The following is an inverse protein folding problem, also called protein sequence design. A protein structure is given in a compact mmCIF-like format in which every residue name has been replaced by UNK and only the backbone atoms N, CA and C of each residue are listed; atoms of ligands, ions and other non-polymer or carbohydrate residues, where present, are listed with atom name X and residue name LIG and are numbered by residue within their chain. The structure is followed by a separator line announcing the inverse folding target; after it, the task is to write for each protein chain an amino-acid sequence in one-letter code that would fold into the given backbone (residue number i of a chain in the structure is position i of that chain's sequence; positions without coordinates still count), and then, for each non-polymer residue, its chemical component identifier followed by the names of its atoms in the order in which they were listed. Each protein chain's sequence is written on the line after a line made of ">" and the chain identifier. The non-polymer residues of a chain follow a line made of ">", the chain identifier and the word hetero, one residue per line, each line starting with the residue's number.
data_IF_188506797875
#
_entry.id   IF_188506797875
#
_cell.length_a   1.000
_cell.length_b   1.000
_cell.length_c   1.000
_cell.angle_alpha   90.00
_cell.angle_beta   90.00
_cell.angle_gamma   90.00
#
_symmetry.space_group_name_H-M   'P 1'
#
loop_
_entity.id
_entity.type
_entity.pdbx_description
1 polymer ?
#
# COMPACT_ATOMS: atom_id res chain seq x y z
N UNK A 1 -44.25 45.73 -0.82
CA UNK A 1 -43.33 45.39 -0.66
C UNK A 1 -42.20 44.57 0.30
N UNK A 2 -42.69 43.62 1.07
CA UNK A 2 -41.92 43.08 2.21
C UNK A 2 -42.18 41.91 1.92
N UNK A 3 -42.61 41.15 1.12
CA UNK A 3 -42.51 39.19 1.30
C UNK A 3 -41.52 39.05 0.15
N UNK A 4 -40.32 38.97 -0.26
CA UNK A 4 -39.20 39.21 -1.00
C UNK A 4 -37.95 38.91 -0.44
N UNK A 5 -37.98 39.21 1.10
CA UNK A 5 -36.48 39.21 1.61
C UNK A 5 -36.44 37.56 2.44
N UNK A 6 -37.13 36.70 2.93
CA UNK A 6 -37.04 36.05 3.72
C UNK A 6 -37.75 34.34 3.38
N UNK A 7 -37.23 34.07 1.66
CA UNK A 7 -37.51 32.98 1.45
C UNK A 7 -35.92 32.12 0.99
N UNK A 8 -35.34 32.05 2.23
CA UNK A 8 -34.06 31.59 2.60
C UNK A 8 -35.02 29.82 3.07
N UNK A 9 -35.15 28.98 2.28
CA UNK A 9 -35.70 27.69 2.42
C UNK A 9 -34.35 27.19 3.27
N UNK A 10 -34.65 26.92 4.73
CA UNK A 10 -34.22 25.76 5.51
C UNK A 10 -34.79 24.52 5.06
N UNK A 11 -33.50 24.08 4.14
CA UNK A 11 -33.97 22.61 3.98
C UNK A 11 -34.19 21.74 5.26
N UNK A 12 -35.20 21.53 5.71
CA UNK A 12 -35.18 21.12 6.92
C UNK A 12 -34.89 19.60 6.16
N UNK A 13 -33.54 19.29 7.44
CA UNK A 13 -32.84 18.21 7.72
C UNK A 13 -33.83 16.74 7.10
N UNK A 14 -34.29 16.26 6.47
CA UNK A 14 -35.19 15.41 6.64
C UNK A 14 -34.45 13.91 6.99
N UNK A 15 -33.15 13.76 7.77
CA UNK A 15 -32.90 12.89 8.31
C UNK A 15 -32.10 13.31 9.89
N UNK A 16 -31.24 12.31 10.50
CA UNK A 16 -30.10 12.65 11.42
C UNK A 16 -29.12 13.12 10.98
N UNK A 17 -28.37 13.20 12.22
CA UNK A 17 -26.92 13.79 11.61
C UNK A 17 -25.99 12.84 11.40
N UNK A 18 -24.97 12.91 10.31
CA UNK A 18 -23.93 12.44 10.04
C UNK A 18 -22.78 12.26 11.09
N UNK A 19 -22.17 11.26 11.59
CA UNK A 19 -21.33 10.92 12.04
C UNK A 19 -19.91 10.27 11.42
N UNK A 20 -18.79 11.25 11.59
CA UNK A 20 -17.36 10.99 10.62
C UNK A 20 -16.72 10.24 11.87
N UNK A 21 -15.67 9.12 11.64
CA UNK A 21 -14.85 8.57 12.10
C UNK A 21 -13.79 7.72 11.25
N UNK A 22 -12.76 8.37 12.05
CA UNK A 22 -11.16 8.28 11.69
C UNK A 22 -11.01 7.06 12.25
N UNK A 23 -10.02 5.89 11.34
CA UNK A 23 -9.71 4.58 11.34
C UNK A 23 -8.40 4.04 11.09
N UNK A 24 -7.60 3.70 12.02
CA UNK A 24 -6.44 3.80 11.86
C UNK A 24 -5.99 2.09 12.06
N UNK A 25 -5.47 1.49 10.87
CA UNK A 25 -5.14 0.39 10.89
C UNK A 25 -3.55 0.30 10.51
N UNK A 26 -3.00 -0.82 10.71
CA UNK A 26 -1.57 -1.23 10.54
C UNK A 26 -1.70 -1.94 9.00
N UNK A 27 -0.58 -1.54 8.08
CA UNK A 27 -0.47 -2.26 6.83
C UNK A 27 -1.06 -3.68 6.71
N UNK A 28 -0.59 -4.37 7.36
CA UNK A 28 -0.85 -5.76 8.04
C UNK A 28 -2.51 -5.77 7.91
N UNK A 29 -3.21 -5.65 8.63
CA UNK A 29 -4.38 -5.33 9.02
C UNK A 29 -4.87 -5.01 7.32
N UNK A 30 -4.60 -3.60 6.74
CA UNK A 30 -4.82 -2.91 5.89
C UNK A 30 -4.96 -4.59 4.61
N UNK A 31 -4.02 -5.10 4.93
CA UNK A 31 -3.29 -6.01 3.40
C UNK A 31 -4.49 -7.10 3.92
N UNK A 32 -4.78 -7.75 4.94
CA UNK A 32 -5.75 -9.19 5.31
C UNK A 32 -6.83 -8.62 5.58
N UNK A 33 -7.51 -7.13 5.84
CA UNK A 33 -8.79 -7.12 6.31
C UNK A 33 -8.93 -7.26 7.43
N UNK A 34 -10.24 -6.49 8.17
CA UNK A 34 -10.18 -6.94 9.86
C UNK A 34 -11.58 -6.60 10.16
N UNK A 35 -12.17 -7.32 11.17
CA UNK A 35 -12.85 -6.85 11.50
C UNK A 35 -13.14 -5.49 12.81
N UNK A 36 -14.07 -4.74 12.81
CA UNK A 36 -13.88 -3.71 13.41
C UNK A 36 -15.22 -3.53 14.36
N UNK A 37 -15.41 -2.77 15.64
CA UNK A 37 -16.66 -2.35 16.31
C UNK A 37 -16.22 -1.12 16.31
N UNK A 38 -17.78 -0.25 15.86
CA UNK A 38 -17.86 0.87 16.52
C UNK A 38 -18.74 1.17 17.17
N UNK A 39 -18.67 2.06 18.10
CA UNK A 39 -20.21 2.49 19.00
C UNK A 39 -20.59 3.70 18.88
N UNK A 40 -21.56 4.10 18.17
CA UNK A 40 -22.66 5.32 17.80
C UNK A 40 -23.60 5.08 18.45
N UNK A 41 -23.78 6.10 19.49
CA UNK A 41 -24.88 5.82 20.07
C UNK A 41 -25.21 5.42 21.12
N UNK A 42 -24.40 4.17 21.75
CA UNK A 42 -24.14 3.35 22.66
C UNK A 42 -24.84 1.87 22.04
N UNK A 43 -24.66 2.03 20.70
CA UNK A 43 -25.46 1.06 19.51
C UNK A 43 -23.47 0.25 19.36
N UNK A 44 -23.55 -1.00 19.10
CA UNK A 44 -22.60 -1.42 18.11
C UNK A 44 -22.71 -1.92 16.94
N UNK A 45 -21.81 -1.56 15.98
CA UNK A 45 -21.86 -1.55 14.99
C UNK A 45 -20.36 -2.35 14.55
N UNK A 46 -20.60 -3.66 14.36
CA UNK A 46 -19.48 -4.74 13.63
C UNK A 46 -19.37 -4.54 11.78
N UNK A 47 -18.20 -4.02 11.63
CA UNK A 47 -18.12 -3.59 10.13
C UNK A 47 -16.87 -4.73 9.94
N UNK A 48 -16.79 -5.28 8.64
CA UNK A 48 -15.98 -6.13 7.89
C UNK A 48 -15.61 -5.88 6.90
N UNK A 49 -14.17 -5.44 6.67
CA UNK A 49 -13.57 -4.95 5.96
C UNK A 49 -12.66 -5.82 5.39
N UNK A 50 -12.80 -5.84 3.75
CA UNK A 50 -12.34 -7.11 3.27
C UNK A 50 -10.51 -6.65 3.08
N UNK A 51 -9.75 -7.27 2.78
CA UNK A 51 -8.50 -7.09 1.99
C UNK A 51 -8.40 -6.10 0.86
N UNK A 52 -6.88 -5.42 1.36
CA UNK A 52 -6.81 -4.58 0.28
C UNK A 52 -7.06 -2.62 0.93
N UNK A 53 -7.30 -2.65 1.78
CA UNK A 53 -7.44 -1.41 2.94
C UNK A 53 -7.03 -0.41 2.20
N UNK A 54 -6.69 0.89 1.85
CA UNK A 54 -6.04 2.10 1.32
C UNK A 54 -5.84 2.99 2.23
N UNK A 55 -5.10 3.58 2.36
CA UNK A 55 -5.11 5.29 2.90
C UNK A 55 -5.90 6.35 2.43
N UNK A 56 -6.75 6.61 3.70
CA UNK A 56 -7.76 7.74 2.58
C UNK A 56 -8.72 7.48 2.24
N UNK A 57 -9.11 6.02 1.98
CA UNK A 57 -10.31 5.15 1.45
C UNK A 57 -11.42 5.98 2.41
N UNK A 58 -12.84 5.72 2.17
CA UNK A 58 -13.95 6.28 2.43
C UNK A 58 -15.07 5.06 2.57
N UNK A 59 -15.67 4.80 3.59
CA UNK A 59 -16.92 3.81 3.74
C UNK A 59 -18.14 5.16 4.22
N UNK A 60 -19.18 4.32 3.74
CA UNK A 60 -20.36 5.08 3.84
C UNK A 60 -21.41 3.90 4.34
N UNK A 61 -21.92 3.80 5.58
CA UNK A 61 -22.68 3.25 6.23
C UNK A 61 -24.10 3.40 6.32
N UNK A 62 -24.75 3.40 5.81
CA UNK A 62 -26.15 4.06 5.84
C UNK A 62 -27.22 3.94 6.82
N UNK A 63 -27.63 5.26 7.71
CA UNK A 63 -28.43 4.71 8.58
C UNK A 63 -27.56 4.57 9.88
N UNK A 64 -26.63 4.78 9.92
CA UNK A 64 -25.40 4.37 10.83
C UNK A 64 -25.00 5.60 11.94
N UNK A 65 -25.61 6.93 10.99
CA UNK A 65 -25.18 7.70 11.95
C UNK A 65 -25.88 8.20 13.14
N UNK A 66 -26.21 9.81 13.45
CA UNK A 66 -27.07 10.08 14.90
C UNK A 66 -28.37 9.72 14.25
N UNK A 67 -29.22 10.00 15.18
CA UNK A 67 -30.75 10.35 14.98
C UNK A 67 -30.90 11.26 14.56
N UNK A 68 -32.34 11.85 14.19
CA UNK A 68 -32.73 13.05 13.72
C UNK A 68 -33.24 14.03 15.68
N UNK A 69 -32.62 14.90 15.81
CA UNK A 69 -32.16 15.55 17.22
C UNK A 69 -34.22 15.79 17.81
N UNK A 70 -35.18 16.21 16.88
CA UNK A 70 -36.36 16.99 16.97
C UNK A 70 -37.58 15.40 16.85
N UNK A 71 -37.11 14.83 15.97
CA UNK A 71 -38.26 13.45 15.32
C UNK A 71 -37.58 12.19 15.10
N UNK A 72 -37.70 11.25 16.10
CA UNK A 72 -37.07 10.11 16.23
C UNK A 72 -37.58 8.80 14.99
N UNK A 73 -38.41 9.41 14.30
CA UNK A 73 -39.62 9.12 13.63
C UNK A 73 -38.81 8.80 11.78
N UNK A 74 -37.95 9.99 11.75
CA UNK A 74 -37.34 9.94 10.22
C UNK A 74 -35.81 9.17 10.66
N UNK A 75 -35.03 8.93 9.39
CA UNK A 75 -34.03 8.04 8.87
C UNK A 75 -32.71 8.45 9.77
N UNK A 76 -32.13 7.75 10.71
CA UNK A 76 -30.53 8.11 11.05
C UNK A 76 -29.79 8.95 10.03
N UNK A 77 -29.11 9.94 10.50
CA UNK A 77 -27.72 10.01 9.46
C UNK A 77 -26.74 8.83 9.20
N UNK A 78 -25.82 8.64 8.48
CA UNK A 78 -24.97 8.00 7.91
C UNK A 78 -23.88 8.20 8.68
N UNK A 79 -23.27 6.86 8.88
CA UNK A 79 -22.12 6.80 9.23
C UNK A 79 -20.71 6.56 7.79
N UNK A 80 -19.56 7.73 8.13
CA UNK A 80 -18.65 7.89 7.54
C UNK A 80 -17.40 7.54 8.06
N UNK A 81 -16.63 6.10 7.54
CA UNK A 81 -15.31 6.19 8.01
C UNK A 81 -14.42 6.40 7.48
N UNK A 82 -13.67 7.12 7.62
CA UNK A 82 -12.04 7.77 6.96
C UNK A 82 -11.10 6.57 7.43
N UNK A 83 -10.13 5.64 6.62
CA UNK A 83 -9.13 4.80 6.68
C UNK A 83 -7.81 5.77 6.58
N UNK A 84 -6.90 5.27 7.65
CA UNK A 84 -5.62 5.95 7.56
C UNK A 84 -4.75 4.28 7.80
N UNK A 85 -4.20 3.77 6.59
CA UNK A 85 -3.44 3.04 6.76
C UNK A 85 -1.60 3.33 6.97
N UNK A 86 -1.45 2.76 8.07
CA UNK A 86 0.41 2.77 8.34
C UNK A 86 1.14 2.37 7.31
N UNK A 87 1.86 3.44 7.01
CA UNK A 87 2.92 3.18 5.84
C UNK A 87 3.99 1.77 6.88
N UNK A 88 4.32 0.98 6.33
CA UNK A 88 5.12 0.06 6.34
C UNK A 88 6.68 0.58 6.10
N UNK A 89 7.63 0.04 6.88
CA UNK A 89 9.18 0.68 6.69
C UNK A 89 10.01 0.07 5.67
N UNK A 90 9.49 -1.24 5.80
CA UNK A 90 10.13 -2.28 3.98
C UNK A 90 9.48 -1.84 3.18
N UNK A 91 7.87 -2.04 3.16
CA UNK A 91 7.52 -2.08 2.03
C UNK A 91 6.91 -0.62 1.54
N UNK A 92 7.00 -0.08 0.26
CA UNK A 92 6.62 0.87 -0.22
C UNK A 92 5.38 0.35 -1.35
N UNK A 93 4.53 0.89 -0.94
CA UNK A 93 3.17 0.59 -1.86
C UNK A 93 2.56 2.02 -2.55
N UNK A 94 2.57 1.94 -4.16
CA UNK A 94 2.49 2.33 -5.41
C UNK A 94 1.14 1.84 -5.66
N UNK A 95 0.03 2.20 -5.88
CA UNK A 95 -1.21 1.47 -6.60
C UNK A 95 -1.50 0.08 -5.75
N UNK A 96 -1.55 -1.15 -5.99
CA UNK A 96 -1.55 -1.89 -5.94
C UNK A 96 -0.55 -2.99 -5.65
N UNK A 97 0.98 -2.35 -6.21
CA UNK A 97 2.11 -3.00 -6.41
C UNK A 97 3.15 -2.70 -5.23
N UNK A 98 3.55 -3.55 -4.98
CA UNK A 98 5.14 -3.46 -3.45
C UNK A 98 6.44 -3.28 -4.05
N UNK A 99 6.89 -2.05 -3.24
CA UNK A 99 8.00 -1.80 -3.72
C UNK A 99 9.22 -2.02 -2.46
N UNK A 100 10.15 -3.23 -2.81
CA UNK A 100 11.30 -3.39 -2.08
C UNK A 100 12.50 -3.04 -2.79
N UNK A 101 13.70 -2.79 -2.25
CA UNK A 101 14.68 -2.38 -2.42
C UNK A 101 15.58 -3.68 -1.92
N UNK A 102 16.96 -4.05 -2.81
CA UNK A 102 17.38 -5.32 -2.35
C UNK A 102 19.09 -5.22 -2.50
N UNK A 103 19.62 -4.92 -1.83
CA UNK A 103 21.71 -4.69 -2.04
C UNK A 103 22.27 -6.11 -2.34
N UNK A 104 22.78 -6.00 -3.69
CA UNK A 104 23.79 -7.11 -3.68
C UNK A 104 25.10 -6.89 -3.96
N UNK A 105 26.26 -7.68 -3.59
CA UNK A 105 27.69 -7.27 -4.43
C UNK A 105 27.48 -7.28 -6.37
N UNK A 106 27.85 -6.39 -6.69
CA UNK A 106 28.12 -5.93 -8.13
C UNK A 106 28.43 -7.27 -8.92
N UNK A 107 28.98 -7.96 -8.57
CA UNK A 107 29.45 -9.40 -9.33
C UNK A 107 28.48 -10.09 -8.98
N UNK A 108 27.63 -10.29 -8.18
CA UNK A 108 26.47 -11.38 -7.91
C UNK A 108 25.45 -11.12 -9.02
N UNK A 109 25.19 -9.31 -9.12
CA UNK A 109 24.38 -9.07 -9.95
C UNK A 109 24.45 -9.14 -11.44
N UNK A 110 26.02 -9.10 -12.03
CA UNK A 110 26.46 -9.88 -13.29
C UNK A 110 26.14 -11.04 -13.72
N UNK A 111 26.88 -11.61 -12.17
CA UNK A 111 27.04 -13.30 -12.58
C UNK A 111 25.27 -13.99 -12.59
N UNK A 112 24.65 -13.05 -12.10
CA UNK A 112 23.67 -13.80 -11.50
C UNK A 112 23.44 -14.97 -10.28
N UNK A 113 22.38 -15.01 -9.76
CA UNK A 113 22.31 -15.89 -8.38
C UNK A 113 21.03 -15.60 -8.16
N UNK A 114 20.51 -16.58 -6.97
CA UNK A 114 19.48 -16.46 -6.12
C UNK A 114 19.31 -15.69 -4.69
N UNK A 115 18.17 -14.99 -4.60
CA UNK A 115 18.41 -14.86 -3.17
C UNK A 115 16.78 -14.44 -2.79
N UNK A 116 17.04 -14.49 -1.45
CA UNK A 116 15.62 -14.11 -0.66
C UNK A 116 15.54 -13.07 -0.29
N UNK A 117 14.28 -12.71 -0.49
CA UNK A 117 13.61 -11.18 0.00
C UNK A 117 11.95 -11.75 0.81
N UNK A 118 12.26 -10.36 1.98
CA UNK A 118 11.13 -10.38 2.38
C UNK A 118 9.96 -9.94 1.83
N UNK A 119 9.03 -10.65 1.99
CA UNK A 119 7.42 -10.49 1.35
C UNK A 119 6.37 -10.05 2.43
N UNK A 120 5.59 -9.01 2.34
CA UNK A 120 4.13 -9.13 3.44
C UNK A 120 3.88 -10.68 3.54
N UNK A 121 3.94 -11.99 3.01
CA UNK A 121 3.47 -13.21 2.97
C UNK A 121 4.84 -13.70 3.38
N UNK A 122 6.01 -13.44 3.62
CA UNK A 122 7.01 -14.19 4.44
C UNK A 122 8.18 -14.28 3.11
N UNK A 123 9.00 -15.13 3.63
CA UNK A 123 10.35 -15.33 2.96
C UNK A 123 9.91 -15.71 1.38
N UNK A 124 11.11 -14.94 0.44
CA UNK A 124 10.59 -15.69 -0.88
C UNK A 124 11.72 -15.57 -1.82
N UNK A 125 12.37 -16.82 -2.06
CA UNK A 125 13.57 -16.78 -3.25
C UNK A 125 12.88 -16.86 -4.86
N UNK A 126 14.24 -15.68 -5.02
CA UNK A 126 14.16 -15.14 -6.13
C UNK A 126 14.86 -15.39 -6.60
N UNK A 127 15.17 -15.45 -8.46
CA UNK A 127 16.64 -15.46 -9.35
C UNK A 127 16.51 -14.37 -10.34
N UNK A 128 17.97 -13.88 -9.84
CA UNK A 128 18.15 -12.58 -10.80
C UNK A 128 19.19 -13.16 -11.68
N UNK A 129 18.50 -12.76 -12.86
CA UNK A 129 18.87 -13.22 -14.12
C UNK A 129 20.32 -12.79 -14.21
N UNK A 130 21.69 -13.46 -15.12
CA UNK A 130 23.00 -13.40 -15.08
C UNK A 130 22.42 -11.87 -16.23
N UNK A 131 23.92 -11.00 -16.40
CA UNK A 131 24.01 -9.82 -16.85
C UNK A 131 22.97 -9.33 -16.65
N UNK A 132 22.45 -8.64 -15.72
CA UNK A 132 21.57 -8.18 -14.94
C UNK A 132 22.34 -6.64 -14.36
N UNK A 133 21.97 -5.73 -14.10
CA UNK A 133 22.45 -4.27 -14.01
C UNK A 133 22.21 -3.62 -12.68
N UNK A 134 22.99 -2.87 -12.02
CA UNK A 134 22.28 -1.80 -11.22
C UNK A 134 21.61 -0.88 -11.55
N UNK A 135 20.06 -1.30 -10.31
CA UNK A 135 18.46 -0.37 -10.71
C UNK A 135 17.90 -1.27 -11.34
N UNK A 136 17.88 -2.59 -11.98
CA UNK A 136 16.94 -3.28 -12.87
C UNK A 136 15.86 -4.25 -11.50
N UNK A 137 14.80 -3.98 -11.76
CA UNK A 137 13.28 -4.01 -11.39
C UNK A 137 13.24 -5.46 -11.67
N UNK A 138 12.98 -6.02 -11.16
CA UNK A 138 12.43 -7.78 -10.98
C UNK A 138 11.11 -7.73 -10.28
N UNK A 139 9.90 -7.63 -11.44
CA UNK A 139 8.37 -8.09 -11.14
C UNK A 139 8.19 -9.72 -10.91
N UNK A 140 7.68 -9.68 -9.85
CA UNK A 140 6.92 -11.39 -9.12
C UNK A 140 5.05 -10.58 -9.46
N UNK A 141 4.70 -11.42 -10.40
CA UNK A 141 2.92 -11.48 -10.09
C UNK A 141 2.21 -11.66 -8.99
N UNK A 142 1.33 -10.86 -8.85
CA UNK A 142 0.95 -11.85 -7.35
C UNK A 142 1.09 -11.92 -6.17
N UNK A 143 2.38 -10.56 -5.71
CA UNK A 143 3.05 -10.81 -4.60
C UNK A 143 3.03 -9.29 -4.10
N UNK A 144 1.93 -8.58 -4.37
CA UNK A 144 2.10 -7.61 -4.10
C UNK A 144 0.99 -7.17 -3.46
N UNK A 145 0.22 -5.81 -3.42
CA UNK A 145 -0.79 -5.52 -2.50
C UNK A 145 -2.32 -5.96 -2.97
N UNK A 146 -3.46 -6.75 -1.97
CA UNK A 146 -4.21 -7.18 -2.39
C UNK A 146 -5.48 -5.44 -3.18
N UNK A 147 -6.09 -5.65 -4.22
CA UNK A 147 -7.18 -5.38 -4.29
C UNK A 147 -8.46 -4.82 -3.88
N UNK A 148 -9.16 -4.61 -3.05
CA UNK A 148 -10.06 -4.29 -2.13
C UNK A 148 -11.60 -4.93 -2.69
N UNK A 149 -11.62 -6.05 -2.06
CA UNK A 149 -12.76 -6.37 -2.54
C UNK A 149 -12.66 -7.32 -4.25
N UNK A 150 -11.49 -7.50 -4.49
CA UNK A 150 -11.44 -8.20 -5.13
C UNK A 150 -10.15 -9.52 -5.13
N UNK A 151 -10.35 -10.94 -5.94
CA UNK A 151 -9.39 -11.92 -5.93
C UNK A 151 -8.09 -11.57 -6.52
N UNK A 152 -7.56 -10.62 -6.74
CA UNK A 152 -6.38 -10.43 -7.06
C UNK A 152 -5.89 -9.32 -6.16
N UNK A 153 -4.10 -9.17 -6.49
CA UNK A 153 -2.74 -8.68 -5.85
C UNK A 153 -2.29 -8.31 -7.57
N UNK A 154 -1.75 -7.10 -6.70
CA UNK A 154 -0.84 -6.10 -7.45
C UNK A 154 0.84 -7.18 -7.30
N UNK A 155 1.53 -6.82 -8.43
CA UNK A 155 3.30 -7.76 -8.01
C UNK A 155 3.83 -6.93 -7.08
N UNK A 156 5.30 -7.49 -6.62
CA UNK A 156 5.92 -7.20 -5.85
C UNK A 156 6.95 -7.31 -6.60
N UNK A 157 7.89 -5.68 -6.69
CA UNK A 157 8.84 -5.19 -7.33
C UNK A 157 9.76 -5.05 -6.68
N UNK A 158 11.02 -5.92 -6.90
CA UNK A 158 12.27 -5.65 -6.56
C UNK A 158 13.18 -5.12 -7.06
N UNK A 159 13.60 -4.18 -6.79
CA UNK A 159 14.82 -3.15 -7.74
C UNK A 159 15.91 -3.77 -6.64
N UNK A 160 16.99 -3.94 -7.83
CA UNK A 160 18.19 -4.73 -7.33
C UNK A 160 19.78 -3.30 -7.29
N UNK A 161 20.08 -3.04 -6.29
CA UNK A 161 21.14 -1.98 -6.14
C UNK A 161 22.43 -2.58 -5.87
N UNK A 162 23.26 -1.85 -6.50
CA UNK A 162 24.32 -2.64 -6.31
C UNK A 162 25.21 -2.16 -5.07
N UNK A 163 26.07 -3.02 -4.29
CA UNK A 163 27.15 -2.29 -3.23
C UNK A 163 28.75 -3.01 -3.79
N UNK A 164 29.43 -1.96 -3.46
CA UNK A 164 30.82 -1.98 -3.70
C UNK A 164 31.71 -2.73 -2.68
N UNK A 165 31.91 -3.49 -2.39
CA UNK A 165 32.50 -3.98 -0.93
C UNK A 165 34.20 -2.90 -1.25
N UNK A 166 34.86 -3.09 -0.28
CA UNK A 166 36.22 -2.76 -0.85
C UNK A 166 37.58 -3.57 -1.06
N UNK A 167 38.15 -3.29 -1.88
CA UNK A 167 38.60 -3.91 -2.92
C UNK A 167 40.15 -4.10 -2.76
N UNK A 168 40.62 -5.27 -2.52
CA UNK A 168 41.99 -5.54 -2.64
C UNK A 168 43.04 -5.01 -3.38
N UNK A 169 44.43 -4.78 -3.69
CA UNK A 169 45.39 -4.88 -4.49
C UNK A 169 45.28 -5.87 -5.64
N UNK A 170 44.95 -7.35 -5.21
CA UNK A 170 44.70 -8.75 -6.22
C UNK A 170 43.11 -8.15 -6.97
N UNK A 171 42.46 -7.59 -6.52
CA UNK A 171 40.82 -7.68 -6.88
C UNK A 171 40.90 -6.75 -8.17
N UNK A 172 42.08 -5.29 -7.69
CA UNK A 172 41.96 -4.31 -8.93
C UNK A 172 42.82 -4.64 -9.98
N UNK A 173 43.67 -5.49 -9.81
CA UNK A 173 44.28 -6.41 -10.58
C UNK A 173 43.63 -7.32 -11.53
N UNK A 174 42.81 -7.96 -11.00
CA UNK A 174 41.55 -8.59 -12.11
C UNK A 174 40.78 -7.69 -12.64
N UNK A 175 40.17 -6.58 -12.50
CA UNK A 175 39.24 -5.86 -13.17
C UNK A 175 39.66 -4.98 -14.15
N UNK A 176 41.20 -4.41 -14.17
CA UNK A 176 41.90 -3.84 -14.85
C UNK A 176 42.51 -5.00 -16.29
N UNK A 177 42.56 -6.43 -15.71
CA UNK A 177 42.82 -7.13 -16.57
C UNK A 177 41.42 -7.98 -17.95
N UNK A 178 40.15 -7.42 -17.00
CA UNK A 178 38.40 -7.22 -17.48
C UNK A 178 38.50 -6.31 -18.16
N UNK A 179 38.90 -5.34 -18.29
CA UNK A 179 38.77 -3.53 -19.09
C UNK A 179 39.84 -3.70 -20.15
N UNK A 180 41.07 -4.31 -20.10
CA UNK A 180 42.08 -4.54 -21.19
C UNK A 180 41.63 -5.59 -21.74
N UNK A 181 40.69 -6.53 -21.62
CA UNK A 181 40.31 -7.55 -22.71
C UNK A 181 38.78 -6.83 -23.64
N UNK A 182 38.20 -6.46 -22.55
CA UNK A 182 36.92 -6.00 -23.48
C UNK A 182 37.45 -4.79 -24.24
N UNK A 183 38.83 -3.69 -23.91
CA UNK A 183 38.87 -3.10 -25.15
C UNK A 183 39.83 -3.30 -26.42
N UNK A 184 40.27 -4.56 -26.14
CA UNK A 184 40.85 -5.51 -27.45
C UNK A 184 40.08 -6.33 -28.04
N UNK A 185 38.24 -6.38 -27.56
CA UNK A 185 37.61 -6.91 -28.45
C UNK A 185 36.70 -5.94 -28.99
N UNK A 186 36.49 -5.19 -29.06
CA UNK A 186 35.87 -4.13 -29.14
C UNK A 186 36.71 -3.40 -30.36
N UNK A 187 38.08 -3.30 -30.70
CA UNK A 187 39.17 -2.94 -31.65
C UNK A 187 39.37 -4.13 -32.83
#
# INVERSE_FOLDING_TARGET
>A
IFDQMFGGAQQTQQRGLDVRVEMHVSFTEGMNGLDKKFTINGHQINVNFKPGLKNGQKFRLAGKGQPHPYNSNLPHGDLVIHTHVEANVNFILQGDDIWIEHNLPWYDIIRGCKIEVWTPDGLLAIKVPAASYPGKTLRIKDKGYPVYGKNKRGALLCRINATYPELNEQSLEYIDKIKHNQENANG
#
